data_IF_165809888070
#
_entry.id   IF_165809888070
#
_cell.length_a   1.000
_cell.length_b   1.000
_cell.length_c   1.000
_cell.angle_alpha   90.00
_cell.angle_beta   90.00
_cell.angle_gamma   90.00
#
_symmetry.space_group_name_H-M   'P 1'
#
loop_
_entity.id
_entity.type
_entity.pdbx_description
1 polymer ?
#
# COMPACT_ATOMS: atom_id res chain seq x y z
N UNK A 1 31.59 -11.13 -14.54
CA UNK A 1 32.60 -11.22 -13.96
C UNK A 1 33.48 -9.85 -14.59
N UNK A 2 34.07 -9.01 -13.96
CA UNK A 2 34.84 -8.28 -14.54
C UNK A 2 36.55 -8.16 -14.34
N UNK A 3 37.07 -8.23 -15.00
CA UNK A 3 38.66 -8.28 -14.36
C UNK A 3 38.80 -6.45 -14.16
N UNK A 4 39.58 -6.47 -13.72
CA UNK A 4 40.10 -5.35 -13.61
C UNK A 4 41.93 -5.35 -13.54
N UNK A 5 42.58 -4.85 -14.35
CA UNK A 5 43.95 -4.80 -14.64
C UNK A 5 44.57 -3.72 -14.02
N UNK A 6 45.51 -3.45 -13.12
CA UNK A 6 46.01 -2.28 -12.10
C UNK A 6 47.14 -1.98 -13.38
N UNK A 7 47.20 -0.84 -13.60
CA UNK A 7 48.24 -0.62 -14.71
C UNK A 7 49.77 -0.69 -14.21
N UNK A 8 50.07 -1.67 -14.80
CA UNK A 8 51.27 -2.08 -14.34
C UNK A 8 51.84 -3.46 -13.35
N UNK A 9 50.76 -3.76 -12.91
CA UNK A 9 50.01 -5.35 -12.12
C UNK A 9 50.07 -6.51 -13.27
N UNK A 10 51.05 -7.53 -13.00
CA UNK A 10 50.22 -8.85 -13.62
C UNK A 10 49.26 -9.59 -12.78
N UNK A 11 48.63 -9.37 -11.90
CA UNK A 11 47.58 -9.65 -10.84
C UNK A 11 45.84 -9.22 -11.51
N UNK A 12 45.41 -10.32 -11.60
CA UNK A 12 44.31 -9.95 -12.34
C UNK A 12 43.10 -10.02 -10.90
N UNK A 13 42.16 -9.16 -10.27
CA UNK A 13 41.92 -9.11 -9.44
C UNK A 13 40.18 -9.84 -10.31
N UNK A 14 39.58 -10.90 -9.52
CA UNK A 14 37.82 -10.81 -9.54
C UNK A 14 37.33 -10.13 -8.96
N UNK A 15 36.35 -9.47 -9.99
CA UNK A 15 35.08 -8.64 -8.89
C UNK A 15 33.86 -9.14 -9.21
N UNK A 16 33.38 -10.00 -8.33
CA UNK A 16 32.21 -10.49 -8.35
C UNK A 16 30.94 -9.30 -7.87
N UNK A 17 30.43 -8.76 -9.01
CA UNK A 17 29.82 -8.11 -9.02
C UNK A 17 28.22 -8.37 -8.80
N UNK A 18 27.36 -8.38 -8.58
CA UNK A 18 25.95 -8.40 -8.06
C UNK A 18 25.23 -8.24 -9.29
N UNK A 19 24.41 -9.14 -10.14
CA UNK A 19 23.63 -8.38 -11.53
C UNK A 19 22.44 -7.74 -10.92
N UNK A 20 21.88 -6.81 -11.90
CA UNK A 20 20.54 -6.11 -11.20
C UNK A 20 19.65 -7.41 -11.11
N UNK A 21 19.69 -8.32 -11.94
CA UNK A 21 18.93 -9.63 -11.53
C UNK A 21 19.03 -10.15 -10.31
N UNK A 22 20.23 -10.05 -9.82
CA UNK A 22 20.57 -11.12 -8.33
C UNK A 22 20.09 -10.42 -7.30
N UNK A 23 20.18 -8.84 -7.31
CA UNK A 23 20.20 -7.93 -6.79
C UNK A 23 18.61 -7.34 -6.18
N UNK A 24 17.99 -7.80 -7.40
CA UNK A 24 16.43 -7.42 -7.59
C UNK A 24 15.51 -9.17 -6.83
N UNK A 25 16.15 -9.92 -6.86
CA UNK A 25 15.96 -11.41 -6.30
C UNK A 25 16.55 -11.23 -4.69
N UNK A 26 17.76 -10.78 -4.00
CA UNK A 26 18.23 -10.52 -2.93
C UNK A 26 16.93 -9.55 -2.21
N UNK A 27 16.63 -8.75 -2.72
CA UNK A 27 15.74 -7.56 -2.09
C UNK A 27 14.52 -7.93 -1.78
N UNK A 28 13.82 -8.86 -3.06
CA UNK A 28 12.79 -9.70 -3.46
C UNK A 28 12.80 -10.66 -1.91
N UNK A 29 13.36 -11.20 -0.62
CA UNK A 29 14.02 -12.13 -0.11
C UNK A 29 13.26 -11.11 1.24
N UNK A 30 13.36 -9.92 1.61
CA UNK A 30 12.86 -8.97 2.18
C UNK A 30 11.44 -9.06 2.12
N UNK A 31 10.72 -9.49 3.37
CA UNK A 31 9.57 -9.03 3.29
C UNK A 31 8.74 -7.97 4.40
N UNK A 32 9.64 -7.79 4.57
CA UNK A 32 9.00 -6.55 5.61
C UNK A 32 8.21 -5.54 5.29
N UNK A 33 8.35 -5.19 3.58
CA UNK A 33 7.24 -4.31 2.89
C UNK A 33 5.82 -5.18 2.43
N UNK A 34 6.19 -6.53 2.68
CA UNK A 34 4.64 -7.15 2.62
C UNK A 34 3.47 -6.40 3.33
N UNK A 35 2.10 -6.33 3.10
CA UNK A 35 1.15 -6.15 3.71
C UNK A 35 1.26 -7.09 4.64
N UNK A 36 0.52 -6.76 5.58
CA UNK A 36 -0.17 -7.70 6.79
C UNK A 36 -1.07 -8.35 6.08
N UNK A 37 -1.21 -9.83 6.53
CA UNK A 37 -2.47 -10.66 6.35
C UNK A 37 -4.22 -10.09 6.34
N UNK A 38 -4.45 -9.42 7.25
CA UNK A 38 -5.35 -8.61 7.34
C UNK A 38 -5.60 -8.04 5.70
N UNK A 39 -4.78 -6.58 5.61
CA UNK A 39 -4.43 -5.63 4.80
C UNK A 39 -4.61 -6.51 3.31
N UNK A 40 -3.63 -7.60 3.52
CA UNK A 40 -3.61 -8.43 2.19
C UNK A 40 -5.14 -9.04 1.80
N UNK A 41 -5.62 -9.63 2.45
CA UNK A 41 -7.02 -10.20 2.05
C UNK A 41 -8.21 -9.32 1.98
N UNK A 42 -7.92 -7.90 2.37
CA UNK A 42 -8.78 -7.02 2.13
C UNK A 42 -8.69 -6.43 0.26
N UNK A 43 -10.02 -6.50 -0.39
CA UNK A 43 -9.70 -6.06 -1.24
C UNK A 43 -9.31 -4.65 -1.34
N UNK A 44 -10.14 -3.59 -0.68
CA UNK A 44 -9.80 -2.33 -0.60
C UNK A 44 -8.39 -2.02 0.44
N UNK A 45 -7.72 -3.14 0.36
CA UNK A 45 -6.53 -2.60 1.08
C UNK A 45 -6.71 -1.90 2.28
N UNK A 46 -7.40 -1.92 3.17
CA UNK A 46 -7.22 -0.96 4.77
C UNK A 46 -6.01 -1.49 5.39
N UNK A 47 -5.25 -0.53 5.69
CA UNK A 47 -4.11 -0.09 6.74
C UNK A 47 -5.01 -0.70 8.05
N UNK A 48 -5.37 -1.85 8.58
CA UNK A 48 -5.97 -2.24 9.64
C UNK A 48 -5.27 -2.44 10.06
N UNK A 49 -3.99 -2.48 10.35
CA UNK A 49 -3.07 -2.36 11.30
C UNK A 49 -2.91 -1.18 12.12
N UNK A 50 -2.78 0.12 11.40
CA UNK A 50 -2.38 0.85 11.69
C UNK A 50 -4.10 1.62 12.15
N UNK A 51 -5.38 1.25 11.92
CA UNK A 51 -6.11 1.68 12.45
C UNK A 51 -6.76 0.75 13.82
N UNK A 52 -6.00 -0.28 13.81
CA UNK A 52 -6.32 -1.10 15.24
C UNK A 52 -5.20 -0.73 16.04
N UNK A 53 -4.19 -0.02 15.44
CA UNK A 53 -3.04 0.53 16.66
C UNK A 53 -3.93 2.05 17.26
N UNK A 54 -4.63 2.69 16.29
CA UNK A 54 -4.94 4.09 17.24
C UNK A 54 -6.37 3.60 17.86
N UNK A 55 -7.20 3.10 17.46
CA UNK A 55 -8.41 2.21 18.28
C UNK A 55 -7.74 1.90 19.39
N UNK A 56 -6.77 1.11 19.64
CA UNK A 56 -6.11 0.30 20.83
C UNK A 56 -5.61 1.55 21.58
N UNK A 57 -5.49 2.61 21.03
CA UNK A 57 -4.99 4.15 22.18
C UNK A 57 -6.29 4.86 22.70
N UNK A 58 -7.09 4.29 21.95
CA UNK A 58 -8.90 5.13 22.27
C UNK A 58 -8.39 6.14 21.23
N UNK A 59 -8.15 6.58 20.25
CA UNK A 59 -7.87 6.95 19.45
C UNK A 59 -8.67 7.60 17.86
N UNK A 60 -10.11 7.23 18.73
CA UNK A 60 -10.82 6.82 16.85
C UNK A 60 -11.19 7.66 16.04
N UNK A 61 -10.90 9.12 16.28
CA UNK A 61 -10.97 10.00 15.16
C UNK A 61 -9.62 9.71 14.32
N UNK A 62 -8.39 9.12 14.68
CA UNK A 62 -7.18 8.65 13.73
C UNK A 62 -7.70 7.93 12.96
N UNK A 63 -8.22 6.84 13.83
CA UNK A 63 -8.81 5.39 13.23
C UNK A 63 -9.98 5.45 12.18
N UNK A 64 -10.94 6.60 12.31
CA UNK A 64 -11.85 6.68 11.46
C UNK A 64 -11.15 7.32 9.99
N UNK A 65 -10.53 8.27 10.07
CA UNK A 65 -9.50 8.93 9.61
C UNK A 65 -8.95 7.79 7.98
N UNK A 66 -8.50 6.58 8.74
CA UNK A 66 -7.66 5.65 7.96
C UNK A 66 -8.98 5.21 7.16
N UNK A 67 -10.23 4.83 7.89
CA UNK A 67 -11.31 4.12 7.19
C UNK A 67 -11.59 5.28 6.18
N UNK A 68 -11.71 6.41 6.44
CA UNK A 68 -12.13 7.37 5.46
C UNK A 68 -11.15 7.57 4.41
N UNK A 69 -10.01 7.37 4.30
CA UNK A 69 -9.56 7.05 2.86
C UNK A 69 -9.74 5.79 2.14
N UNK A 70 -10.22 5.14 2.04
CA UNK A 70 -10.66 3.77 1.50
C UNK A 70 -12.33 3.94 1.42
N UNK A 71 -13.67 4.77 2.01
CA UNK A 71 -14.46 4.84 1.45
C UNK A 71 -15.15 5.95 1.98
N UNK A 72 -16.07 6.45 1.01
CA UNK A 72 -17.09 7.47 1.59
C UNK A 72 -18.13 7.50 2.44
N UNK A 73 -18.58 5.98 2.76
CA UNK A 73 -19.70 6.01 3.15
C UNK A 73 -19.12 4.39 4.49
N UNK A 74 -18.43 4.71 5.48
CA UNK A 74 -17.96 4.19 6.62
C UNK A 74 -18.75 3.03 7.12
N UNK A 75 -20.44 3.41 7.66
CA UNK A 75 -21.30 2.64 7.92
C UNK A 75 -21.91 1.48 6.91
N UNK A 76 -22.03 1.96 5.95
CA UNK A 76 -22.56 1.40 4.92
C UNK A 76 -21.47 0.13 4.22
N UNK A 77 -20.10 0.41 4.71
CA UNK A 77 -19.50 -0.09 4.17
C UNK A 77 -19.21 -1.61 5.14
N UNK A 78 -18.98 -0.79 6.59
CA UNK A 78 -18.59 -1.87 7.45
C UNK A 78 -19.53 -2.67 7.72
N UNK A 79 -20.83 -2.42 8.05
CA UNK A 79 -22.25 -3.45 8.27
C UNK A 79 -22.40 -4.07 6.69
N UNK A 80 -22.14 -4.27 5.88
CA UNK A 80 -22.16 -5.10 4.50
C UNK A 80 -20.50 -5.57 4.41
N UNK A 81 -19.58 -5.65 5.09
CA UNK A 81 -18.57 -6.21 5.24
C UNK A 81 -18.68 -7.33 5.78
N UNK A 82 -18.20 -8.46 4.81
CA UNK A 82 -18.02 -9.72 4.76
C UNK A 82 -16.42 -10.08 5.78
N UNK A 83 -16.05 -9.49 5.86
CA UNK A 83 -14.94 -9.54 7.28
C UNK A 83 -13.29 -10.14 6.93
N UNK A 84 -13.43 -10.26 5.25
CA UNK A 84 -11.73 -11.54 5.00
C UNK A 84 -11.02 -11.02 5.79
N UNK A 85 -10.17 -10.11 6.09
CA UNK A 85 -9.51 -9.86 7.12
C UNK A 85 -9.38 -10.11 8.45
N UNK A 86 -10.81 -10.61 8.96
CA UNK A 86 -10.70 -11.52 10.41
C UNK A 86 -10.45 -12.69 9.91
N UNK A 87 -11.19 -13.47 9.05
CA UNK A 87 -10.30 -15.28 8.62
C UNK A 87 -8.98 -15.52 8.16
N UNK A 88 -7.90 -13.82 8.01
CA UNK A 88 -6.66 -14.34 7.56
C UNK A 88 -5.92 -13.33 8.62
N UNK A 89 -6.75 -13.59 10.10
CA UNK A 89 -5.90 -13.03 10.91
C UNK A 89 -5.12 -13.42 11.43
N UNK A 90 -3.45 -13.26 11.53
CA UNK A 90 -2.70 -13.95 12.15
C UNK A 90 -3.08 -14.82 13.72
N UNK A 91 -3.16 -13.77 14.25
CA UNK A 91 -3.45 -14.52 15.84
C UNK A 91 -4.84 -15.47 15.83
N UNK A 92 -5.38 -15.84 14.90
CA UNK A 92 -6.61 -16.95 14.72
C UNK A 92 -5.71 -18.12 14.68
N UNK A 93 -4.52 -18.19 14.46
CA UNK A 93 -3.46 -19.25 14.60
C UNK A 93 -3.54 -20.21 15.65
N UNK A 94 -3.66 -19.39 16.82
CA UNK A 94 -3.31 -19.30 18.00
C UNK A 94 -4.71 -19.05 19.26
N UNK A 95 -5.55 -18.72 18.81
CA UNK A 95 -6.72 -18.72 19.09
C UNK A 95 -8.31 -17.94 18.33
N UNK A 96 -8.51 -17.05 19.03
CA UNK A 96 -9.90 -16.03 17.98
C UNK A 96 -8.84 -15.02 17.89
N UNK A 97 -9.43 -14.92 16.47
CA UNK A 97 -9.13 -13.62 15.65
C UNK A 97 -9.36 -12.66 16.18
N UNK A 98 -8.71 -11.55 15.93
CA UNK A 98 -9.85 -10.08 16.47
C UNK A 98 -10.99 -9.76 15.88
N UNK A 99 -12.07 -9.06 16.52
CA UNK A 99 -12.91 -8.91 16.03
C UNK A 99 -12.89 -7.67 15.56
N UNK A 100 -11.91 -7.52 13.68
CA UNK A 100 -12.02 -6.23 12.99
C UNK A 100 -13.66 -5.22 12.84
N UNK A 101 -14.22 -6.24 12.24
CA UNK A 101 -15.38 -5.57 11.53
C UNK A 101 -16.13 -4.99 13.12
N UNK A 102 -16.54 -5.12 14.32
CA UNK A 102 -16.76 -5.08 15.30
C UNK A 102 -16.21 -3.94 15.94
N UNK A 103 -14.66 -3.89 15.49
CA UNK A 103 -14.11 -2.20 16.41
C UNK A 103 -14.00 -1.39 15.13
N UNK A 104 -14.04 -1.42 14.04
CA UNK A 104 -14.20 -1.07 12.33
C UNK A 104 -15.81 -0.42 12.94
N UNK A 105 -17.27 -1.01 13.25
CA UNK A 105 -18.14 -0.35 13.79
C UNK A 105 -18.27 0.86 14.38
N UNK A 106 -17.61 0.05 15.70
CA UNK A 106 -17.14 1.24 16.96
C UNK A 106 -16.25 2.40 17.03
N UNK A 107 -15.17 2.47 15.94
CA UNK A 107 -14.71 3.55 15.09
C UNK A 107 -14.88 4.31 14.44
N UNK A 108 -16.70 3.72 13.79
CA UNK A 108 -17.16 4.49 12.99
C UNK A 108 -18.51 5.48 13.61
N UNK A 109 -18.60 4.67 14.64
CA UNK A 109 -20.15 5.10 15.90
C UNK A 109 -19.29 6.52 16.71
N UNK A 110 -17.92 5.96 17.12
CA UNK A 110 -17.43 6.87 18.21
C UNK A 110 -16.59 7.73 17.80
N UNK A 111 -16.36 7.61 16.64
CA UNK A 111 -15.13 8.42 15.88
C UNK A 111 -16.15 9.79 15.38
N UNK A 112 -15.12 10.62 15.33
CA UNK A 112 -15.06 12.17 15.21
C UNK A 112 -15.01 12.20 13.46
N UNK A 113 -15.92 12.59 12.95
CA UNK A 113 -16.02 12.99 11.71
C UNK A 113 -14.69 13.95 11.10
N UNK A 114 -13.33 13.33 10.44
CA UNK A 114 -12.75 14.57 10.35
C UNK A 114 -12.89 15.86 9.28
N UNK A 115 -12.84 16.99 9.58
CA UNK A 115 -13.19 18.20 9.11
C UNK A 115 -12.45 18.03 7.31
N UNK A 116 -13.41 18.09 6.81
CA UNK A 116 -12.91 18.18 5.50
C UNK A 116 -12.44 19.01 5.38
N UNK A 117 -11.01 19.39 4.78
CA UNK A 117 -10.38 20.24 4.51
C UNK A 117 -10.84 21.59 3.25
N UNK A 118 -10.74 22.52 3.93
CA UNK A 118 -11.21 23.14 3.06
C UNK A 118 -10.12 24.23 1.80
N UNK A 119 -8.88 23.26 1.79
CA UNK A 119 -8.20 23.77 1.12
C UNK A 119 -8.27 23.97 -0.18
N UNK A 120 -7.70 24.99 -1.06
CA UNK A 120 -8.53 24.95 -2.49
C UNK A 120 -7.95 23.84 -3.50
N UNK A 121 -8.89 22.72 -3.44
CA UNK A 121 -8.98 21.86 -4.38
C UNK A 121 -9.19 22.14 -5.83
N UNK A 122 -8.75 22.32 -6.78
CA UNK A 122 -9.10 22.66 -7.99
C UNK A 122 -9.48 21.46 -8.44
N UNK A 123 -11.42 21.76 -8.94
CA UNK A 123 -12.15 20.91 -9.84
C UNK A 123 -11.92 20.55 -10.87
N UNK A 124 -11.85 19.37 -11.03
CA UNK A 124 -11.63 18.47 -12.10
C UNK A 124 -12.53 19.57 -13.61
N UNK A 125 -12.42 19.99 -14.44
CA UNK A 125 -13.34 20.38 -15.91
C UNK A 125 -14.17 19.78 -16.25
N UNK A 126 -14.33 18.70 -16.45
CA UNK A 126 -14.62 17.28 -17.49
C UNK A 126 -15.82 16.88 -15.82
N UNK A 127 -17.39 16.84 -16.42
CA UNK A 127 -18.55 16.24 -15.86
C UNK A 127 -18.62 15.05 -15.74
N UNK A 128 -19.21 14.28 -14.61
CA UNK A 128 -19.80 13.29 -14.48
C UNK A 128 -21.10 13.30 -14.19
N UNK A 129 -22.08 12.62 -14.93
CA UNK A 129 -23.80 12.61 -14.13
C UNK A 129 -23.51 10.59 -14.21
N UNK A 130 -24.75 10.75 -12.84
CA UNK A 130 -24.81 9.89 -11.98
C UNK A 130 -26.42 9.77 -12.37
N UNK A 131 -27.09 8.47 -13.19
CA UNK A 131 -28.55 7.95 -12.79
C UNK A 131 -29.10 6.96 -12.18
N UNK A 132 -29.95 7.34 -11.51
CA UNK A 132 -30.45 6.28 -10.56
C UNK A 132 -29.70 6.26 -9.09
N UNK A 133 -30.11 5.31 -8.65
CA UNK A 133 -30.16 5.06 -7.23
C UNK A 133 -29.99 3.78 -6.63
N UNK A 134 -29.16 3.04 -5.43
CA UNK A 134 -28.76 2.10 -4.78
C UNK A 134 -27.26 2.12 -4.37
N UNK A 135 -26.89 1.07 -4.14
CA UNK A 135 -25.23 1.08 -3.57
C UNK A 135 -23.95 1.62 -4.88
N UNK A 136 -24.07 1.64 -5.79
CA UNK A 136 -22.84 1.29 -6.60
C UNK A 136 -22.88 3.03 -7.28
N UNK A 137 -24.14 3.37 -7.49
CA UNK A 137 -24.57 5.18 -7.90
C UNK A 137 -23.70 5.85 -6.47
N UNK A 138 -24.12 5.20 -4.96
CA UNK A 138 -23.87 6.18 -4.10
C UNK A 138 -22.63 6.24 -3.81
N UNK A 139 -21.73 4.72 -3.90
CA UNK A 139 -20.09 4.86 -3.74
C UNK A 139 -19.33 5.72 -4.73
N UNK A 140 -19.97 5.31 -5.87
CA UNK A 140 -19.58 6.21 -7.06
C UNK A 140 -19.97 7.18 -6.89
N UNK A 141 -20.74 8.15 -6.63
CA UNK A 141 -20.73 9.49 -6.32
C UNK A 141 -19.95 10.12 -5.43
N UNK A 142 -19.40 9.11 -4.49
CA UNK A 142 -18.26 9.93 -3.83
C UNK A 142 -17.14 9.38 -3.74
N UNK A 143 -16.43 8.40 -4.83
CA UNK A 143 -15.57 8.12 -5.36
C UNK A 143 -15.13 9.52 -6.60
N UNK A 144 -16.20 9.64 -7.17
CA UNK A 144 -15.91 11.01 -8.00
C UNK A 144 -15.68 12.52 -7.05
N UNK A 145 -16.09 12.40 -6.25
CA UNK A 145 -15.80 13.42 -4.96
C UNK A 145 -14.59 13.48 -4.79
N UNK A 146 -14.33 12.13 -4.31
CA UNK A 146 -12.70 12.85 -4.05
C UNK A 146 -11.74 12.78 -4.70
N UNK A 147 -11.98 12.35 -6.18
CA UNK A 147 -11.14 12.55 -7.51
C UNK A 147 -11.62 14.10 -7.98
N UNK A 148 -12.52 14.51 -7.09
CA UNK A 148 -12.92 16.16 -7.81
C UNK A 148 -13.92 16.41 -8.67
N UNK A 149 -14.40 15.30 -9.27
CA UNK A 149 -15.28 15.36 -10.79
C UNK A 149 -16.62 16.17 -10.22
N UNK A 150 -16.88 17.44 -10.54
CA UNK A 150 -18.22 17.96 -10.78
C UNK A 150 -19.32 16.71 -10.87
N UNK A 151 -20.11 16.34 -10.29
CA UNK A 151 -20.66 15.28 -10.26
C UNK A 151 -22.66 15.65 -10.10
N UNK A 152 -23.32 15.41 -11.05
CA UNK A 152 -24.69 15.80 -10.64
C UNK A 152 -25.07 13.91 -10.94
N UNK A 153 -25.88 13.91 -9.91
CA UNK A 153 -27.20 12.91 -9.88
C UNK A 153 -28.59 13.02 -9.91
N UNK A 154 -28.94 11.83 -10.61
CA UNK A 154 -30.62 12.12 -11.00
C UNK A 154 -31.38 10.94 -10.69
N UNK A 155 -31.70 11.30 -9.63
CA UNK A 155 -32.33 10.31 -8.64
C UNK A 155 -34.41 10.26 -8.56
N UNK A 156 -35.17 9.44 -8.88
CA UNK A 156 -36.14 8.74 -8.27
C UNK A 156 -37.05 9.50 -7.07
N UNK A 157 -35.18 9.41 -6.01
CA UNK A 157 -36.02 9.70 -4.53
C UNK A 157 -35.89 11.23 -4.39
N UNK A 158 -36.91 11.19 -3.23
CA UNK A 158 -36.91 13.04 -2.90
C UNK A 158 -36.44 13.52 -2.13
N UNK A 159 -35.60 13.01 -1.54
CA UNK A 159 -34.32 13.90 -0.49
C UNK A 159 -33.25 12.40 -0.32
N UNK A 160 -31.79 13.18 0.25
CA UNK A 160 -30.77 12.20 0.89
C UNK A 160 -31.10 11.21 1.67
N UNK A 161 -32.13 11.07 2.44
CA UNK A 161 -32.82 10.49 3.47
C UNK A 161 -32.90 9.37 2.63
N UNK A 162 -34.30 9.40 1.82
CA UNK A 162 -34.44 8.34 0.85
C UNK A 162 -33.92 7.62 0.09
N UNK A 163 -32.72 8.38 -0.50
CA UNK A 163 -31.75 8.29 -1.51
C UNK A 163 -30.95 6.90 -0.70
N UNK A 164 -30.36 7.26 0.42
CA UNK A 164 -29.65 6.52 1.45
C UNK A 164 -30.61 5.25 1.84
N UNK A 165 -31.63 5.24 2.06
CA UNK A 165 -32.75 4.55 2.20
C UNK A 165 -32.78 3.63 1.10
N UNK A 166 -32.83 3.81 -0.06
CA UNK A 166 -33.06 3.32 -1.34
C UNK A 166 -31.49 1.99 -1.59
N UNK A 167 -30.33 2.72 -1.18
CA UNK A 167 -28.69 2.24 -1.43
C UNK A 167 -28.77 1.41 -0.25
N UNK A 168 -28.91 1.23 1.52
CA UNK A 168 -28.76 0.72 2.79
C UNK A 168 -29.83 0.55 3.89
N UNK A 169 -31.34 0.66 3.20
CA UNK A 169 -32.54 0.26 4.12
C UNK A 169 -32.29 -0.50 5.11
N UNK A 170 -31.72 -1.38 5.01
CA UNK A 170 -31.10 -2.64 6.33
C UNK A 170 -30.60 -2.01 7.85
N UNK A 171 -29.44 -0.81 6.98
CA UNK A 171 -29.03 -0.43 8.52
C UNK A 171 -30.36 0.41 9.78
N UNK A 172 -29.90 0.85 10.85
CA UNK A 172 -30.71 1.30 11.84
C UNK A 172 -31.35 3.05 11.14
N UNK A 173 -31.32 3.47 11.42
CA UNK A 173 -32.37 4.48 10.95
C UNK A 173 -31.52 5.72 11.78
N UNK A 174 -30.80 5.87 13.16
CA UNK A 174 -29.88 6.76 13.58
C UNK A 174 -29.16 6.41 12.45
N UNK A 175 -28.23 5.60 11.55
CA UNK A 175 -27.17 5.11 11.13
C UNK A 175 -27.25 5.64 9.85
N UNK A 176 -28.82 5.60 9.28
CA UNK A 176 -28.68 6.27 8.35
C UNK A 176 -29.02 7.89 7.64
N UNK A 177 -29.23 7.97 8.93
CA UNK A 177 -29.38 9.72 9.13
C UNK A 177 -28.26 10.58 9.04
N UNK A 178 -27.06 9.43 9.65
CA UNK A 178 -25.50 9.85 9.65
C UNK A 178 -25.26 9.95 8.72
N UNK A 179 -25.65 8.48 7.86
CA UNK A 179 -24.89 8.66 6.30
C UNK A 179 -25.45 9.90 5.27
N UNK A 180 -26.80 10.21 5.86
CA UNK A 180 -27.66 11.14 4.88
C UNK A 180 -26.59 12.55 5.09
N UNK A 181 -26.48 12.72 6.68
CA UNK A 181 -26.07 14.25 6.91
C UNK A 181 -24.49 14.13 6.14
N UNK A 182 -23.58 13.12 5.98
CA UNK A 182 -22.79 12.73 5.28
C UNK A 182 -22.28 13.13 3.49
N UNK A 183 -23.51 12.35 3.01
CA UNK A 183 -23.61 12.60 1.97
C UNK A 183 -23.95 14.05 1.63
N UNK A 184 -24.91 14.54 2.38
CA UNK A 184 -25.34 16.15 2.17
C UNK A 184 -23.70 17.29 2.34
N UNK A 185 -23.22 16.55 2.97
CA UNK A 185 -21.85 17.48 3.25
C UNK A 185 -20.93 17.41 2.20
N UNK A 186 -20.93 16.50 0.79
CA UNK A 186 -20.02 16.46 0.04
C UNK A 186 -20.38 17.19 -1.07
N UNK A 187 -19.07 17.59 -2.06
CA UNK A 187 -19.62 18.53 -3.18
C UNK A 187 -19.91 18.12 -4.51
N UNK A 188 -21.48 17.60 -3.84
CA UNK A 188 -22.36 16.98 -5.47
C UNK A 188 -23.17 17.59 -5.48
N UNK A 189 -23.78 18.11 -6.72
CA UNK A 189 -25.22 18.38 -7.12
C UNK A 189 -26.52 16.83 -7.35
N UNK A 190 -27.44 17.01 -6.50
CA UNK A 190 -28.47 16.27 -6.91
C UNK A 190 -29.70 16.97 -7.47
N UNK A 191 -30.45 16.49 -8.45
CA UNK A 191 -31.70 16.52 -8.97
C UNK A 191 -32.73 15.12 -8.45
N UNK A 192 -33.48 15.75 -7.58
CA UNK A 192 -34.58 14.73 -6.93
C UNK A 192 -35.74 14.88 -7.84
N UNK A 193 -36.69 13.22 -7.51
CA UNK A 193 -37.85 13.81 -7.45
C UNK A 193 -37.81 13.73 -9.37
N UNK A 194 -36.71 12.59 -10.13
CA UNK A 194 -36.28 13.09 -11.60
C UNK A 194 -37.40 11.34 -12.30
N UNK A 195 -37.81 11.80 -13.56
CA UNK A 195 -38.84 10.94 -13.96
C UNK A 195 -37.64 10.14 -15.07
N UNK A 196 -36.92 9.26 -14.49
CA UNK A 196 -35.81 8.55 -15.26
C UNK A 196 -36.46 7.51 -16.60
N UNK A 197 -36.86 8.64 -17.51
CA UNK A 197 -37.53 7.78 -18.81
C UNK A 197 -36.21 8.10 -19.89
N UNK A 198 -36.09 7.20 -20.61
CA UNK A 198 -35.54 7.40 -22.17
C UNK A 198 -35.53 9.06 -22.54
N UNK A 199 -36.53 9.23 -22.38
CA UNK A 199 -36.01 10.61 -23.08
C UNK A 199 -35.52 11.99 -22.00
N UNK A 200 -35.65 12.07 -21.44
CA UNK A 200 -35.18 12.86 -20.14
C UNK A 200 -33.63 11.90 -19.69
N UNK A 201 -33.18 11.04 -19.97
CA UNK A 201 -32.42 10.44 -19.80
C UNK A 201 -30.94 11.08 -20.50
N UNK A 202 -31.35 10.57 -22.11
CA UNK A 202 -30.86 11.17 -23.39
C UNK A 202 -30.91 13.10 -23.27
N UNK A 203 -31.18 13.74 -23.20
CA UNK A 203 -31.20 14.75 -22.85
C UNK A 203 -30.08 15.49 -21.77
N UNK A 204 -29.80 14.76 -20.60
CA UNK A 204 -28.73 15.17 -19.50
C UNK A 204 -27.96 14.33 -19.76
N UNK A 205 -27.51 13.27 -20.57
CA UNK A 205 -26.36 12.82 -21.13
C UNK A 205 -25.33 13.47 -21.94
N UNK A 206 -26.17 14.51 -22.76
CA UNK A 206 -25.84 15.44 -24.14
C UNK A 206 -24.58 16.85 -23.25
N UNK A 207 -25.36 16.91 -21.53
CA UNK A 207 -24.95 17.57 -20.43
C UNK A 207 -23.23 17.16 -19.86
N UNK A 208 -22.82 16.28 -19.75
CA UNK A 208 -22.28 15.23 -19.09
C UNK A 208 -20.67 14.97 -20.09
N UNK A 209 -20.08 14.96 -19.59
CA UNK A 209 -18.45 14.36 -20.36
C UNK A 209 -18.24 12.58 -20.19
N UNK A 210 -18.87 12.42 -19.40
CA UNK A 210 -19.14 10.82 -18.60
C UNK A 210 -20.32 10.57 -18.10
N UNK A 211 -20.99 9.58 -18.52
CA UNK A 211 -21.54 8.96 -18.32
C UNK A 211 -22.30 7.82 -16.82
N UNK A 212 -22.46 7.49 -15.92
CA UNK A 212 -22.63 6.54 -15.33
C UNK A 212 -24.28 6.02 -14.58
N UNK A 213 -24.61 4.79 -14.55
CA UNK A 213 -25.52 4.81 -14.49
C UNK A 213 -25.78 3.36 -13.01
N UNK A 214 -26.74 3.45 -12.17
CA UNK A 214 -27.35 2.03 -11.86
C UNK A 214 -27.78 1.00 -12.52
N UNK A 215 -27.68 -0.28 -12.30
CA UNK A 215 -27.50 -1.64 -13.48
C UNK A 215 -29.11 -1.43 -13.92
N UNK A 216 -29.97 -1.09 -13.38
CA UNK A 216 -31.18 -1.03 -13.89
C UNK A 216 -31.10 0.06 -15.48
N UNK A 217 -30.71 1.58 -15.00
CA UNK A 217 -31.06 2.45 -15.89
C UNK A 217 -29.91 2.19 -16.93
N UNK A 218 -28.69 1.51 -16.82
CA UNK A 218 -27.80 1.01 -17.22
C UNK A 218 -28.16 0.40 -18.39
N UNK A 219 -29.10 -0.68 -18.21
CA UNK A 219 -30.17 -2.05 -19.06
C UNK A 219 -31.01 -1.43 -20.47
N UNK A 220 -31.73 -0.05 -19.48
CA UNK A 220 -32.27 0.77 -20.42
C UNK A 220 -31.81 1.35 -21.52
N UNK A 221 -30.52 2.19 -21.29
CA UNK A 221 -29.88 2.44 -22.51
C UNK A 221 -29.49 1.46 -23.32
N UNK A 222 -28.19 0.26 -22.87
CA UNK A 222 -27.42 -1.15 -23.39
C UNK A 222 -27.76 -1.67 -22.93
N UNK A 223 -28.59 -3.08 -23.29
CA UNK A 223 -28.39 -4.33 -23.47
C UNK A 223 -27.22 -5.00 -22.93
N UNK A 224 -26.02 -4.60 -23.29
CA UNK A 224 -25.08 -5.00 -23.17
C UNK A 224 -24.39 -4.85 -21.84
N UNK A 225 -23.60 -6.38 -21.24
CA UNK A 225 -23.39 -6.44 -19.98
C UNK A 225 -21.75 -5.12 -19.70
N UNK A 226 -21.76 -4.73 -18.59
CA UNK A 226 -20.41 -4.42 -18.19
C UNK A 226 -19.23 -5.71 -18.49
N UNK A 227 -18.33 -4.67 -18.72
CA UNK A 227 -17.07 -5.46 -18.30
C UNK A 227 -16.73 -5.21 -16.67
N UNK A 228 -16.89 -6.52 -16.44
CA UNK A 228 -16.28 -6.32 -14.93
C UNK A 228 -14.77 -5.95 -14.20
N UNK A 229 -13.95 -5.81 -15.09
CA UNK A 229 -13.19 -5.68 -14.78
C UNK A 229 -13.09 -3.90 -14.74
N UNK A 230 -13.68 -3.29 -15.82
CA UNK A 230 -13.64 -1.86 -16.29
C UNK A 230 -14.47 -1.16 -15.73
N UNK A 231 -15.51 -1.85 -15.45
CA UNK A 231 -17.64 -1.33 -14.90
C UNK A 231 -18.17 -0.94 -16.43
N UNK A 232 -17.51 -1.06 -17.25
CA UNK A 232 -18.14 -0.03 -18.74
C UNK A 232 -18.98 -0.80 -19.57
N UNK A 233 -19.99 -0.31 -20.15
CA UNK A 233 -20.78 -0.92 -21.36
C UNK A 233 -19.67 -0.06 -22.37
N UNK A 234 -18.81 -0.43 -23.22
CA UNK A 234 -17.92 -0.26 -24.08
C UNK A 234 -18.49 0.47 -25.21
N UNK A 235 -19.61 0.06 -25.82
CA UNK A 235 -20.20 0.06 -26.84
C UNK A 235 -21.21 1.69 -26.72
N UNK A 236 -21.50 1.82 -25.45
CA UNK A 236 -22.37 2.93 -25.00
C UNK A 236 -21.40 3.73 -24.74
N UNK A 237 -20.42 3.01 -23.79
CA UNK A 237 -19.64 4.26 -23.08
C UNK A 237 -20.18 4.98 -21.84
N UNK A 238 -20.98 3.45 -21.28
CA UNK A 238 -21.40 4.34 -20.21
C UNK A 238 -21.04 3.03 -18.64
N UNK A 239 -20.97 4.15 -17.60
CA UNK A 239 -20.00 3.27 -16.37
C UNK A 239 -20.97 2.65 -15.97
N UNK A 240 -21.51 1.54 -15.29
CA UNK A 240 -22.26 0.67 -14.20
C UNK A 240 -21.64 -0.47 -14.08
N UNK A 241 -22.21 -0.75 -12.77
CA UNK A 241 -21.64 -1.96 -12.08
C UNK A 241 -22.59 -2.78 -11.25
N UNK A 242 -22.23 -4.06 -10.61
CA UNK A 242 -23.52 -4.32 -9.99
C UNK A 242 -23.68 -3.93 -8.35
N UNK A 243 -24.87 -4.16 -7.96
CA UNK A 243 -25.34 -3.74 -6.53
C UNK A 243 -25.96 -4.60 -5.61
N UNK A 244 -25.67 -6.39 -5.71
CA UNK A 244 -25.67 -7.36 -4.56
C UNK A 244 -25.50 -7.16 -3.80
N UNK A 245 -24.32 -6.82 -3.19
CA UNK A 245 -23.71 -6.97 -2.07
C UNK A 245 -23.02 -5.25 -1.89
N UNK A 246 -22.69 -4.97 -0.32
CA UNK A 246 -22.38 -3.65 -0.36
C UNK A 246 -20.61 -3.47 -0.50
N UNK A 247 -20.20 -5.11 -0.71
CA UNK A 247 -18.63 -5.31 -0.78
C UNK A 247 -18.64 -5.25 -1.96
N UNK A 248 -19.12 -5.94 -3.24
CA UNK A 248 -19.17 -5.57 -4.42
C UNK A 248 -18.90 -4.60 -5.28
N UNK A 249 -19.81 -3.69 -4.40
CA UNK A 249 -20.83 -2.33 -5.57
C UNK A 249 -19.60 -1.20 -5.18
N UNK A 250 -19.14 -1.41 -3.46
CA UNK A 250 -18.48 -0.23 -3.33
C UNK A 250 -16.59 -0.55 -4.25
N UNK A 251 -16.40 -2.12 -3.73
CA UNK A 251 -14.96 -2.29 -4.91
C UNK A 251 -15.49 -1.91 -6.60
N UNK A 252 -16.60 -2.36 -6.83
CA UNK A 252 -17.12 -1.60 -8.72
C UNK A 252 -17.02 -0.66 -8.86
N UNK A 253 -17.41 0.28 -7.50
CA UNK A 253 -17.29 1.90 -7.72
C UNK A 253 -16.15 2.45 -7.80
N UNK A 254 -15.13 1.94 -7.36
CA UNK A 254 -13.80 2.28 -6.68
C UNK A 254 -12.95 1.33 -8.44
N UNK A 255 -13.12 0.87 -9.00
CA UNK A 255 -13.22 0.40 -10.73
C UNK A 255 -13.54 1.52 -11.02
N UNK A 256 -14.71 1.68 -11.06
CA UNK A 256 -15.09 2.33 -12.07
C UNK A 256 -14.75 3.88 -12.07
N UNK A 257 -14.58 4.41 -10.85
CA UNK A 257 -13.70 6.16 -10.81
C UNK A 257 -12.67 5.98 -11.19
N UNK A 258 -12.26 4.94 -11.28
CA UNK A 258 -10.84 4.24 -12.55
C UNK A 258 -10.78 4.70 -13.66
N UNK A 259 -11.92 3.78 -14.01
CA UNK A 259 -12.26 4.51 -15.67
C UNK A 259 -12.92 5.60 -15.99
N UNK A 260 -13.79 6.32 -15.27
CA UNK A 260 -14.08 7.42 -15.25
C UNK A 260 -12.81 8.47 -15.40
N UNK A 261 -11.82 8.01 -15.02
CA UNK A 261 -10.36 8.78 -14.77
C UNK A 261 -9.94 8.83 -15.78
N UNK A 262 -9.70 7.69 -16.54
CA UNK A 262 -8.71 7.37 -17.94
C UNK A 262 -9.37 7.65 -18.94
N UNK A 263 -11.32 7.40 -19.12
CA UNK A 263 -11.86 8.02 -20.59
C UNK A 263 -11.52 9.63 -20.77
N UNK A 264 -11.94 10.08 -19.54
CA UNK A 264 -11.75 11.68 -19.69
C UNK A 264 -9.97 11.92 -19.69
N UNK A 265 -9.12 11.41 -19.97
CA UNK A 265 -8.19 11.53 -19.82
C UNK A 265 -7.69 10.73 -21.41
N UNK A 266 -8.34 10.45 -22.28
CA UNK A 266 -8.57 9.70 -23.21
C UNK A 266 -7.36 8.55 -23.44
N UNK A 267 -7.29 7.35 -21.95
CA UNK A 267 -6.30 6.99 -21.88
C UNK A 267 -7.33 5.12 -22.06
N UNK A 268 -6.40 4.11 -22.24
CA UNK A 268 -7.14 3.13 -21.95
C UNK A 268 -7.95 3.05 -20.82
N UNK A 269 -8.83 1.96 -20.84
CA UNK A 269 -9.80 1.53 -19.32
C UNK A 269 -8.87 0.46 -18.36
N UNK A 270 -8.24 0.01 -19.74
CA UNK A 270 -7.48 -1.36 -18.82
C UNK A 270 -6.17 -1.07 -18.13
N UNK A 271 -5.54 0.30 -18.13
CA UNK A 271 -4.32 0.74 -17.75
C UNK A 271 -4.20 1.01 -16.37
N UNK A 272 -3.31 0.42 -15.88
CA UNK A 272 -3.18 0.47 -14.26
C UNK A 272 -3.90 -0.05 -13.55
N UNK A 273 -4.53 -1.51 -13.49
CA UNK A 273 -4.93 -2.17 -13.01
C UNK A 273 -4.12 -3.02 -12.02
N UNK A 274 -3.20 -3.76 -11.81
CA UNK A 274 -2.43 -4.43 -11.57
C UNK A 274 -2.41 -4.61 -9.85
N UNK A 275 -2.72 -3.69 -9.46
CA UNK A 275 -2.76 -3.22 -7.73
C UNK A 275 -4.44 -3.30 -7.18
N UNK A 276 -5.27 -3.51 -8.15
CA UNK A 276 -6.08 -3.90 -7.66
C UNK A 276 -6.90 -5.24 -6.90
N UNK A 277 -7.86 -4.75 -5.92
CA UNK A 277 -8.20 -6.39 -4.70
C UNK A 277 -7.12 -6.75 -3.87
N UNK A 278 -7.56 -7.55 -3.55
CA UNK A 278 -7.18 -8.67 -2.38
C UNK A 278 -6.14 -9.14 -3.05
N UNK A 279 -4.88 -9.57 -1.80
CA UNK A 279 -3.32 -9.88 -2.75
C UNK A 279 -3.01 -11.17 -2.02
N UNK A 280 -2.19 -12.07 -2.33
CA UNK A 280 -1.55 -13.06 -1.62
C UNK A 280 -0.07 -12.11 -0.28
N UNK A 281 0.07 -12.38 0.82
CA UNK A 281 1.71 -11.97 1.12
C UNK A 281 2.49 -13.06 1.73
N UNK A 282 3.41 -12.46 1.57
CA UNK A 282 4.67 -13.43 1.81
C UNK A 282 5.35 -12.97 3.25
N UNK A 283 4.68 -11.96 4.38
CA UNK A 283 5.05 -11.36 5.22
C UNK A 283 4.83 -12.99 6.14
N UNK A 284 6.28 -12.69 6.72
CA UNK A 284 6.60 -13.69 8.02
C UNK A 284 6.38 -12.74 9.31
N UNK A 285 5.90 -13.30 10.80
CA UNK A 285 5.30 -12.92 11.56
C UNK A 285 5.65 -13.55 12.95
N UNK A 286 6.86 -13.60 13.52
CA UNK A 286 7.20 -14.05 14.66
C UNK A 286 6.35 -14.21 15.50
N UNK A 287 5.30 -15.69 15.87
CA UNK A 287 4.74 -15.56 17.16
C UNK A 287 5.03 -16.27 18.39
N UNK A 288 6.38 -16.31 18.45
CA UNK A 288 6.84 -16.61 19.86
C UNK A 288 6.82 -15.74 20.75
N UNK A 289 6.39 -16.46 22.00
CA UNK A 289 5.81 -15.77 22.86
C UNK A 289 4.34 -14.99 22.80
N UNK A 290 3.77 -15.35 22.01
CA UNK A 290 2.50 -14.70 21.69
C UNK A 290 1.67 -15.79 22.59
N UNK A 291 0.88 -15.50 23.38
CA UNK A 291 -0.39 -15.91 23.81
C UNK A 291 -1.61 -15.75 22.94
N UNK A 292 -1.98 -16.94 22.38
CA UNK A 292 -3.65 -16.71 22.12
C UNK A 292 -4.58 -15.97 23.46
N UNK A 293 -5.38 -15.41 22.78
CA UNK A 293 -6.75 -15.06 23.84
C UNK A 293 -7.90 -15.26 23.08
N UNK A 294 -9.17 -15.22 24.07
CA UNK A 294 -10.23 -15.04 23.39
C UNK A 294 -10.81 -13.84 23.15
N UNK A 295 -11.48 -13.36 22.13
CA UNK A 295 -12.04 -12.50 21.57
C UNK A 295 -13.11 -11.55 22.87
N UNK A 296 -12.96 -10.76 23.00
CA UNK A 296 -14.36 -9.93 23.68
C UNK A 296 -15.70 -10.14 23.18
N UNK A 297 -16.72 -10.33 24.42
CA UNK A 297 -17.71 -10.68 23.89
C UNK A 297 -18.48 -9.25 22.91
N UNK A 298 -19.12 -9.68 22.11
CA UNK A 298 -19.88 -8.61 21.65
C UNK A 298 -21.33 -8.37 21.60
N UNK A 299 -21.95 -7.41 22.44
CA UNK A 299 -23.54 -7.56 22.60
C UNK A 299 -24.32 -7.43 21.42
N UNK A 300 -25.52 -7.35 21.54
CA UNK A 300 -26.40 -6.92 20.13
C UNK A 300 -26.18 -5.67 19.90
N UNK A 301 -25.65 -4.66 20.63
CA UNK A 301 -25.61 -3.58 20.44
C UNK A 301 -24.32 -2.76 19.30
N UNK A 302 -23.11 -3.69 19.56
CA UNK A 302 -21.67 -3.84 19.06
C UNK A 302 -21.17 -3.43 20.78
N UNK A 303 -19.64 -3.11 19.88
CA UNK A 303 -18.54 -2.53 20.94
C UNK A 303 -18.77 -1.66 21.72
N UNK A 304 -19.14 -0.96 23.05
CA UNK A 304 -18.22 0.22 24.13
C UNK A 304 -17.08 0.79 22.85
N UNK A 305 -16.92 2.07 23.89
CA UNK A 305 -15.49 2.64 23.64
C UNK A 305 -14.52 1.92 24.11
N UNK A 306 -14.82 1.10 25.17
CA UNK A 306 -13.42 0.49 26.53
C UNK A 306 -13.69 -0.95 25.36
N UNK A 307 -14.45 -1.73 25.19
CA UNK A 307 -14.43 -3.07 24.85
C UNK A 307 -13.76 -2.93 23.33
N UNK A 308 -14.27 -2.00 22.45
CA UNK A 308 -13.36 -2.20 21.55
C UNK A 308 -11.88 -1.51 21.44
N UNK A 309 -11.43 -0.82 22.28
CA UNK A 309 -10.09 -0.30 22.82
C UNK A 309 -9.44 -1.85 23.20
N UNK A 310 -9.83 -2.46 23.86
CA UNK A 310 -9.68 -4.06 24.62
C UNK A 310 -9.68 -4.83 23.38
N UNK A 311 -10.58 -4.85 22.73
CA UNK A 311 -10.24 -6.33 21.62
C UNK A 311 -9.16 -5.43 20.56
N UNK A 312 -9.00 -3.92 19.54
CA UNK A 312 -8.24 -3.73 19.03
C UNK A 312 -6.49 -3.94 19.33
N UNK A 313 -5.91 -3.98 21.36
CA UNK A 313 -5.18 -4.04 21.83
C UNK A 313 -4.63 -5.98 21.45
N UNK A 314 -5.45 -6.50 21.47
CA UNK A 314 -5.63 -8.13 20.63
C UNK A 314 -4.41 -8.23 19.79
N UNK A 315 -4.40 -6.77 18.95
CA UNK A 315 -3.85 -6.82 17.44
C UNK A 315 -2.07 -6.96 17.95
N UNK A 316 -1.35 -8.23 17.24
CA UNK A 316 -0.03 -8.29 17.36
C UNK A 316 0.59 -7.32 16.88
N UNK A 317 0.43 -6.69 15.55
CA UNK A 317 0.86 -5.38 14.52
C UNK A 317 1.68 -6.28 13.90
N UNK A 318 1.40 -7.57 12.84
CA UNK A 318 1.64 -8.37 12.46
C UNK A 318 3.01 -7.50 11.19
N UNK A 319 4.52 -7.96 11.63
CA UNK A 319 5.41 -7.19 10.67
C UNK A 319 6.51 -8.34 10.80
N UNK A 320 7.36 -8.27 10.19
CA UNK A 320 9.35 -9.02 10.21
C UNK A 320 10.18 -7.94 10.33
N UNK A 321 10.86 -8.01 11.55
CA UNK A 321 11.57 -7.10 12.22
C UNK A 321 13.07 -8.23 12.63
N UNK A 322 12.98 -9.38 12.24
CA UNK A 322 13.98 -10.31 13.25
C UNK A 322 15.27 -10.10 12.75
N UNK A 323 15.89 -9.54 11.60
CA UNK A 323 16.97 -9.45 11.62
C UNK A 323 17.85 -8.02 11.92
N UNK A 324 16.80 -6.85 12.28
CA UNK A 324 16.65 -5.67 12.76
C UNK A 324 16.85 -6.25 14.88
N UNK A 325 16.47 -7.30 15.06
CA UNK A 325 16.72 -7.57 16.50
C UNK A 325 18.17 -8.02 16.67
N UNK A 326 18.58 -8.95 16.12
CA UNK A 326 19.92 -9.92 16.00
C UNK A 326 21.01 -8.83 15.32
N UNK A 327 21.01 -7.50 14.67
CA UNK A 327 22.06 -6.97 13.75
C UNK A 327 22.09 -5.59 14.30
N UNK A 328 22.99 -5.24 15.17
CA UNK A 328 23.35 -3.50 15.84
C UNK A 328 23.50 -2.87 14.16
N UNK A 329 24.15 -3.41 12.97
CA UNK A 329 24.05 -2.75 12.30
C UNK A 329 22.75 -1.88 11.06
N UNK A 330 22.19 -3.24 11.24
CA UNK A 330 20.52 -3.14 11.02
C UNK A 330 19.65 -2.03 11.81
N UNK A 331 19.93 -2.27 12.97
CA UNK A 331 19.13 -1.55 14.07
C UNK A 331 19.91 -0.05 14.54
N UNK A 332 21.24 0.47 14.42
CA UNK A 332 21.77 1.36 14.32
C UNK A 332 21.48 2.61 13.04
N UNK A 333 21.03 2.00 11.89
CA UNK A 333 20.95 2.44 10.75
C UNK A 333 19.03 2.27 10.68
N UNK A 334 18.21 1.85 11.53
CA UNK A 334 16.88 1.83 11.33
C UNK A 334 16.22 1.49 9.89
N UNK A 335 16.67 0.60 9.48
CA UNK A 335 16.25 0.41 8.35
C UNK A 335 16.23 -1.17 7.62
N UNK A 336 15.36 -1.66 7.23
CA UNK A 336 14.88 -2.98 6.91
C UNK A 336 15.81 -3.20 5.56
N UNK A 337 16.33 -4.63 5.36
CA UNK A 337 18.04 -5.03 4.50
C UNK A 337 17.02 -5.16 3.15
N UNK A 338 15.67 -4.78 2.89
CA UNK A 338 15.29 -4.79 1.63
C UNK A 338 15.90 -3.31 1.12
N UNK A 339 14.97 -2.63 1.72
CA UNK A 339 15.25 -1.07 1.39
C UNK A 339 16.92 -0.86 1.85
N UNK A 340 17.50 -1.07 2.35
CA UNK A 340 19.20 -0.58 2.90
C UNK A 340 19.70 -1.52 1.33
N UNK A 341 19.36 -2.31 0.92
CA UNK A 341 19.91 -2.97 -0.51
C UNK A 341 19.49 -2.39 -1.33
N UNK A 342 18.42 -1.35 -1.68
CA UNK A 342 18.26 -0.51 -3.17
C UNK A 342 18.85 0.03 -3.15
N UNK A 343 18.94 1.20 -1.50
CA UNK A 343 19.80 2.23 -1.28
C UNK A 343 21.13 2.29 -1.67
N UNK A 344 21.96 1.18 -1.70
CA UNK A 344 22.95 0.60 -1.88
C UNK A 344 23.35 0.37 -3.22
N UNK A 345 22.34 -0.06 -3.66
CA UNK A 345 22.38 -0.57 -5.35
C UNK A 345 22.23 0.70 -6.09
N UNK A 346 21.42 1.88 -5.55
CA UNK A 346 20.98 3.24 -6.52
C UNK A 346 22.51 3.97 -6.37
N UNK A 347 22.95 3.62 -4.81
CA UNK A 347 24.59 4.51 -5.20
C UNK A 347 25.18 4.16 -5.76
N UNK A 348 25.50 2.72 -6.09
CA UNK A 348 26.66 2.26 -7.02
C UNK A 348 25.94 2.37 -8.27
N UNK A 349 25.02 3.18 -9.00
CA UNK A 349 24.61 3.40 -9.98
C UNK A 349 25.18 4.81 -10.69
N UNK A 350 24.91 5.63 -9.49
CA UNK A 350 25.47 6.92 -9.50
C UNK A 350 26.85 7.21 -10.32
N UNK A 351 26.82 8.16 -11.24
CA UNK A 351 27.81 7.95 -12.35
C UNK A 351 28.66 9.54 -11.86
N UNK A 352 28.16 10.78 -11.27
CA UNK A 352 29.06 11.78 -10.68
C UNK A 352 28.17 12.19 -9.21
N UNK A 353 28.67 12.59 -8.39
CA UNK A 353 28.08 13.44 -7.54
C UNK A 353 28.54 12.72 -5.80
N UNK A 354 27.65 12.57 -4.92
CA UNK A 354 27.65 12.38 -3.33
C UNK A 354 27.06 10.83 -3.70
N UNK A 355 28.12 10.00 -2.86
CA UNK A 355 28.05 8.40 -2.84
C UNK A 355 27.42 8.05 -0.96
N UNK A 356 26.53 8.90 -0.72
CA UNK A 356 25.81 8.48 0.81
C UNK A 356 25.48 6.96 1.77
N UNK A 357 25.60 6.24 0.15
CA UNK A 357 25.56 5.18 1.53
C UNK A 357 27.25 4.73 1.15
N UNK A 358 27.88 5.23 1.17
CA UNK A 358 29.09 4.55 0.94
C UNK A 358 29.85 4.35 2.24
N UNK A 359 29.29 5.00 3.52
CA UNK A 359 29.45 4.74 4.68
C UNK A 359 28.50 3.85 5.56
N UNK A 360 27.10 3.15 4.83
CA UNK A 360 26.48 2.39 5.78
C UNK A 360 27.50 0.93 5.09
N UNK A 361 27.27 1.16 4.00
CA UNK A 361 28.07 -0.50 3.08
C UNK A 361 29.31 -0.86 3.86
N UNK A 362 30.14 0.17 4.38
CA UNK A 362 31.06 -0.21 5.19
C UNK A 362 30.83 -0.43 6.54
N UNK A 363 30.03 -0.05 7.02
CA UNK A 363 29.75 -0.08 8.10
C UNK A 363 29.27 -1.63 8.46
N UNK A 364 28.86 -2.76 8.20
CA UNK A 364 28.77 -3.67 7.90
C UNK A 364 29.65 -4.94 8.08
N UNK A 365 30.08 -5.36 9.16
CA UNK A 365 30.64 -6.36 9.74
C UNK A 365 30.87 -7.71 8.93
N UNK A 366 30.18 -8.10 7.76
CA UNK A 366 29.65 -9.10 6.76
C UNK A 366 29.83 -10.28 8.00
N UNK A 367 29.28 -10.29 8.84
CA UNK A 367 29.45 -11.60 9.77
C UNK A 367 28.45 -12.11 9.31
N UNK A 368 27.46 -12.31 8.65
CA UNK A 368 26.36 -13.32 7.87
C UNK A 368 25.37 -13.98 8.76
N UNK A 369 25.59 -12.77 10.36
CA UNK A 369 23.84 -13.30 10.81
C UNK A 369 22.56 -12.68 10.88
N UNK A 370 22.39 -11.72 9.70
CA UNK A 370 21.32 -11.56 9.23
C UNK A 370 21.00 -12.58 8.07
N UNK A 371 22.06 -13.46 7.47
CA UNK A 371 21.13 -14.70 6.47
C UNK A 371 20.68 -15.72 7.87
N UNK A 372 21.17 -16.03 8.76
CA UNK A 372 21.02 -17.03 9.86
C UNK A 372 19.50 -16.31 10.51
N UNK A 373 19.61 -15.57 11.11
CA UNK A 373 18.27 -14.93 11.59
C UNK A 373 16.96 -14.54 10.72
N UNK A 374 17.53 -14.37 9.34
CA UNK A 374 15.63 -14.02 8.10
C UNK A 374 15.39 -15.39 7.96
N UNK A 375 14.11 -16.08 7.99
CA UNK A 375 13.21 -16.69 7.38
C UNK A 375 13.72 -16.90 6.15
N UNK A 376 14.04 -16.01 5.33
CA UNK A 376 14.06 -16.08 3.35
C UNK A 376 15.47 -15.92 3.33
N UNK A 377 16.27 -16.18 4.00
CA UNK A 377 17.75 -15.95 3.94
C UNK A 377 18.72 -14.90 3.27
N UNK A 378 17.80 -13.93 3.53
CA UNK A 378 18.21 -12.47 3.30
C UNK A 378 19.61 -12.13 3.66
N UNK A 379 20.69 -12.30 2.70
CA UNK A 379 22.00 -11.89 2.81
C UNK A 379 22.53 -10.39 3.25
N UNK A 380 22.76 -9.55 3.69
CA UNK A 380 23.24 -8.39 3.75
C UNK A 380 24.66 -8.57 3.17
N UNK A 381 25.22 -9.02 3.81
CA UNK A 381 26.87 -9.23 4.22
C UNK A 381 27.40 -9.57 2.68
N UNK A 382 26.41 -9.95 1.79
CA UNK A 382 26.74 -10.49 0.16
C UNK A 382 26.34 -8.88 -0.38
N UNK A 383 25.17 -8.50 -0.11
CA UNK A 383 25.25 -7.01 -0.87
C UNK A 383 26.07 -6.18 -0.47
N UNK A 384 26.68 -5.62 1.07
CA UNK A 384 27.48 -4.85 1.37
C UNK A 384 28.60 -5.32 0.80
N UNK A 385 29.61 -6.93 0.76
CA UNK A 385 30.44 -6.74 0.03
C UNK A 385 30.75 -6.29 -1.64
N UNK A 386 29.71 -7.00 -2.32
CA UNK A 386 29.58 -6.90 -3.66
C UNK A 386 29.38 -5.09 -4.06
N UNK A 387 28.78 -4.48 -3.45
CA UNK A 387 28.59 -3.02 -3.31
C UNK A 387 29.97 -2.30 -3.10
N UNK A 388 30.97 -2.93 -1.98
CA UNK A 388 32.40 -2.66 -2.22
C UNK A 388 33.17 -2.51 -3.25
N UNK A 389 33.26 -3.85 -3.56
CA UNK A 389 34.09 -4.52 -4.58
C UNK A 389 33.26 -3.41 -5.58
N UNK A 390 32.53 -3.29 -5.89
CA UNK A 390 32.09 -2.03 -7.03
C UNK A 390 32.45 -0.64 -7.29
N UNK A 391 32.46 -0.35 -5.88
CA UNK A 391 32.51 1.04 -5.41
C UNK A 391 34.21 1.13 -5.55
N UNK A 392 34.84 0.34 -5.33
CA UNK A 392 36.14 0.19 -5.61
C UNK A 392 36.87 0.05 -6.75
N UNK A 393 36.42 -1.07 -7.30
CA UNK A 393 36.80 -1.71 -8.63
C UNK A 393 36.05 -0.18 -9.67
N UNK A 394 35.53 0.96 -9.39
CA UNK A 394 35.00 2.08 -10.18
C UNK A 394 35.58 3.52 -9.91
N UNK A 395 36.25 2.97 -8.59
CA UNK A 395 37.34 4.59 -8.05
C UNK A 395 36.24 5.55 -7.56
N UNK A 396 35.24 5.03 -7.01
CA UNK A 396 33.49 6.15 -6.36
C UNK A 396 33.97 5.59 -4.55
N UNK A 397 35.00 5.26 -4.30
CA UNK A 397 34.79 5.03 -3.11
C UNK A 397 35.76 6.33 -2.45
N UNK A 398 35.44 6.86 -1.18
CA UNK A 398 35.96 8.58 -0.65
C UNK A 398 37.70 7.94 -0.35
N UNK A 399 38.53 8.43 -0.95
CA UNK A 399 40.25 7.81 -1.18
C UNK A 399 40.25 7.95 0.30
N UNK A 400 40.20 9.21 1.74
CA UNK A 400 40.74 9.19 2.67
C UNK A 400 40.66 7.83 3.31
N UNK A 401 39.15 7.00 3.63
CA UNK A 401 39.01 6.30 4.62
C UNK A 401 40.13 4.40 4.10
N UNK A 402 40.16 4.60 2.83
CA UNK A 402 40.54 3.79 2.38
C UNK A 402 41.89 3.60 1.80
N UNK A 403 42.37 4.88 1.13
CA UNK A 403 43.57 5.22 0.48
C UNK A 403 45.04 4.74 1.18
N UNK A 404 44.78 4.84 2.57
CA UNK A 404 46.05 4.10 3.43
C UNK A 404 46.27 2.86 3.26
N UNK A 405 45.10 1.89 3.54
CA UNK A 405 45.07 1.18 3.38
C UNK A 405 45.09 -0.16 2.17
N UNK A 406 45.09 0.58 1.05
CA UNK A 406 45.20 0.49 -0.40
C UNK A 406 46.37 0.98 -0.81
N UNK A 407 46.89 1.75 -0.42
CA UNK A 407 48.88 1.89 -0.55
C UNK A 407 49.80 0.93 0.26
N UNK A 408 49.02 0.68 1.34
CA UNK A 408 49.79 -0.40 2.20
C UNK A 408 49.65 -1.55 1.65
N UNK A 409 48.50 -2.38 1.01
CA UNK A 409 48.22 -3.32 0.40
C UNK A 409 49.30 -3.60 -1.20
N UNK A 410 49.39 -2.45 -2.29
CA UNK A 410 49.81 -2.42 -3.25
C UNK A 410 51.35 -2.43 -2.32
N UNK A 411 52.01 -1.25 -1.33
CA UNK A 411 53.36 -1.67 -1.37
C UNK A 411 53.63 -3.07 -0.82
N UNK A 412 52.99 -3.59 -0.25
CA UNK A 412 53.32 -5.47 0.80
C UNK A 412 52.83 -6.01 -0.51
N UNK A 413 52.45 -6.11 -1.53
CA UNK A 413 52.32 -6.48 -2.90
C UNK A 413 53.52 -6.23 -4.07
N UNK A 414 54.11 -5.31 -3.78
CA UNK A 414 55.67 -5.06 -4.77
C UNK A 414 56.38 -5.70 -4.21
N UNK A 415 57.32 -5.20 -5.50
CA UNK A 415 59.04 -5.25 -5.58
C UNK A 415 59.39 -4.88 -4.32
N UNK A 416 59.31 -4.19 -3.59
CA UNK A 416 60.14 -3.26 -2.85
C UNK A 416 59.83 -3.70 -1.73
N UNK A 417 58.83 -5.20 -1.13
CA UNK A 417 58.57 -5.93 -0.46
C UNK A 417 59.30 -7.03 0.02
N UNK A 418 59.92 -7.80 -1.46
CA UNK A 418 60.18 -9.02 -1.47
C UNK A 418 61.91 -8.84 -0.83
N UNK A 419 62.22 -9.43 -0.06
CA UNK A 419 63.98 -9.76 0.38
C UNK A 419 64.30 -10.64 -0.71
N UNK A 420 65.43 -9.89 -1.43
CA UNK A 420 65.91 -11.01 -2.40
C UNK A 420 67.49 -11.10 -1.66
N UNK A 421 68.04 -11.83 -1.34
CA UNK A 421 69.05 -12.38 -0.71
C UNK A 421 70.34 -11.99 -1.79
N UNK A 422 70.72 -11.02 -1.79
CA UNK A 422 72.16 -10.35 -2.19
C UNK A 422 73.32 -11.42 -1.99
N UNK A 423 73.90 -11.90 -2.34
CA UNK A 423 75.17 -12.75 -2.22
C UNK A 423 76.00 -12.11 -1.11
N UNK A 424 75.66 -11.78 0.33
CA UNK A 424 77.12 -11.04 0.47
C UNK A 424 76.44 -9.86 1.69
N UNK A 425 74.96 -9.50 1.43
CA UNK A 425 74.50 -8.51 2.71
C UNK A 425 73.50 -9.77 3.51
N UNK A 426 73.44 -9.38 4.24
CA UNK A 426 71.94 -9.18 5.06
C UNK A 426 71.59 -8.36 5.34
N UNK A 427 70.24 -7.95 4.49
CA UNK A 427 69.32 -6.88 4.90
C UNK A 427 68.32 -7.30 5.40
N UNK A 428 68.15 -6.98 6.83
CA UNK A 428 66.78 -6.98 7.11
C UNK A 428 65.81 -5.48 6.78
N UNK A 429 64.99 -5.54 6.00
CA UNK A 429 63.99 -4.86 5.22
C UNK A 429 62.82 -4.43 5.94
N UNK A 430 62.67 -3.51 6.49
CA UNK A 430 61.40 -3.45 7.09
C UNK A 430 60.60 -2.81 6.23
#
# INVERSE_FOLDING_TARGET
MTYIQERGSTHVYHVNRMSKEEMDHMISLCVHEQPAYCVAACPFKMDTKEMLYYAAKGNFKKALAIYEKITPFPMILCDGCTAPCEDNCKLGELGDGVSIREVERAIVRYGEPGRRSSVFRMRKKKRAAIFGSGLFPLFLAGELEKKMYPTTIYCKEEDYESYIAAAAGHLLESDRSNEAKRLKSMDLSFEFGCSLNLSFIREKMELADVVCASEEVAKMLAPEEADVEIMLREQAKIVSGPAESVMDAAFAAKRAALTVDLLVQNLSPHSNRGSEGAVTTKLYTNMEGIHGSNKIFCGQDGYSKEEAVEEAKRCIQCHCDECMKGCVYLSEYQKHPGLLAREIYNNTQIIMGDHPMNKPMNACALCGQCTVICPNGFDMSQVCKSARENMVSTDKMPLAPHEFALMDMLFSNSEAFLSRPQPGYETCRY
#
